data_IF_445305399936
#
_entry.id   IF_445305399936
#
_cell.length_a   1.000
_cell.length_b   1.000
_cell.length_c   1.000
_cell.angle_alpha   90.00
_cell.angle_beta   90.00
_cell.angle_gamma   90.00
#
_symmetry.space_group_name_H-M   'P 1'
#
loop_
_entity.id
_entity.type
_entity.pdbx_description
1 polymer ?
#
# COMPACT_ATOMS: atom_id res chain seq x y z
N UNK A 1 -17.95 34.65 22.82
CA UNK A 1 -16.22 35.23 22.63
C UNK A 1 -15.96 34.12 21.50
N UNK A 2 -16.06 33.28 21.30
CA UNK A 2 -15.61 31.89 20.05
C UNK A 2 -15.74 32.60 18.76
N UNK A 3 -15.96 33.44 18.29
CA UNK A 3 -16.23 33.91 16.78
C UNK A 3 -15.03 34.62 16.49
N UNK A 4 -14.35 35.21 17.40
CA UNK A 4 -13.13 36.21 16.85
C UNK A 4 -11.56 34.82 17.09
N UNK A 5 -12.01 33.74 17.34
CA UNK A 5 -10.67 33.20 17.79
C UNK A 5 -10.98 32.11 16.27
N UNK A 6 -12.02 31.66 15.46
CA UNK A 6 -12.51 31.00 14.52
C UNK A 6 -11.80 31.75 13.74
N UNK A 7 -12.60 32.86 13.73
CA UNK A 7 -11.67 33.61 12.10
C UNK A 7 -10.40 34.23 12.00
N UNK A 8 -9.73 33.82 13.46
CA UNK A 8 -7.89 34.10 13.32
C UNK A 8 -7.82 32.55 12.94
N UNK A 9 -8.38 31.35 13.40
CA UNK A 9 -7.77 30.06 12.95
C UNK A 9 -7.93 29.86 11.55
N UNK A 10 -8.91 30.13 10.73
CA UNK A 10 -9.41 30.12 9.32
C UNK A 10 -8.41 30.90 8.67
N UNK A 11 -8.04 31.83 8.66
CA UNK A 11 -6.92 33.47 7.90
C UNK A 11 -5.48 32.29 8.32
N UNK A 12 -5.32 31.75 9.37
CA UNK A 12 -3.65 31.18 9.87
C UNK A 12 -3.88 29.79 8.97
N UNK A 13 -4.60 29.15 8.86
CA UNK A 13 -4.59 27.97 8.07
C UNK A 13 -4.78 27.69 6.91
N UNK A 14 -5.61 28.68 5.84
CA UNK A 14 -5.77 29.13 4.85
C UNK A 14 -4.24 29.74 4.21
N UNK A 15 -3.88 30.69 4.81
CA UNK A 15 -2.39 31.36 4.70
C UNK A 15 -1.00 30.26 4.86
N UNK A 16 -1.34 29.10 5.30
CA UNK A 16 -0.04 28.24 5.51
C UNK A 16 0.26 27.41 4.32
N UNK A 17 -1.55 27.30 3.77
CA UNK A 17 -1.73 26.61 2.77
C UNK A 17 -1.39 27.25 0.97
N UNK A 18 -0.86 28.59 1.43
CA UNK A 18 -0.35 29.66 0.51
C UNK A 18 -1.82 30.24 0.06
N UNK A 19 -2.84 30.40 0.19
CA UNK A 19 -4.29 31.01 -0.27
C UNK A 19 -4.14 32.77 0.64
N UNK A 20 -4.98 33.23 -0.15
CA UNK A 20 -5.47 34.87 0.29
C UNK A 20 -6.49 34.70 0.16
N UNK A 21 -7.57 35.27 1.34
CA UNK A 21 -8.83 35.40 1.47
C UNK A 21 -9.14 36.70 1.30
N UNK A 22 -10.11 36.71 0.26
CA UNK A 22 -10.76 38.04 0.36
C UNK A 22 -11.94 38.32 1.65
N UNK A 23 -12.41 39.70 1.85
CA UNK A 23 -13.49 39.43 3.12
C UNK A 23 -14.50 38.23 3.23
N UNK A 24 -15.28 38.94 1.76
CA UNK A 24 -16.27 38.00 1.41
C UNK A 24 -16.14 36.47 1.17
N UNK A 25 -15.32 36.22 1.06
CA UNK A 25 -14.60 34.37 0.71
C UNK A 25 -14.47 34.40 2.45
N UNK A 26 -14.07 34.79 3.39
CA UNK A 26 -13.83 34.44 4.94
C UNK A 26 -15.25 34.69 5.44
N UNK A 27 -16.43 35.55 5.17
CA UNK A 27 -17.57 35.45 6.21
C UNK A 27 -17.86 33.75 5.13
N UNK A 28 -18.24 33.90 4.34
CA UNK A 28 -18.47 32.92 3.46
C UNK A 28 -17.97 30.91 4.51
N UNK A 29 -16.63 31.43 4.59
CA UNK A 29 -16.23 30.20 5.02
C UNK A 29 -16.98 30.04 6.71
N UNK A 30 -16.79 31.62 7.21
CA UNK A 30 -17.45 31.35 8.93
C UNK A 30 -19.02 31.13 8.55
N UNK A 31 -19.80 31.43 8.09
CA UNK A 31 -21.14 30.77 7.60
C UNK A 31 -21.19 29.41 7.62
N UNK A 32 -20.65 28.74 6.32
CA UNK A 32 -20.64 27.28 6.43
C UNK A 32 -19.71 26.65 8.22
N UNK A 33 -18.76 27.16 8.82
CA UNK A 33 -18.42 26.87 9.84
C UNK A 33 -19.26 26.93 10.86
N UNK A 34 -20.04 27.53 10.94
CA UNK A 34 -21.64 27.44 11.81
C UNK A 34 -22.05 26.59 11.84
N UNK A 35 -22.35 25.34 11.04
CA UNK A 35 -22.83 23.79 11.13
C UNK A 35 -21.87 23.16 11.87
N UNK A 36 -20.77 22.75 12.43
CA UNK A 36 -19.60 22.27 12.61
C UNK A 36 -19.18 22.59 13.99
N UNK A 37 -20.28 22.88 14.88
CA UNK A 37 -19.82 23.88 16.35
C UNK A 37 -17.93 22.87 16.95
N UNK A 38 -18.58 21.70 16.89
CA UNK A 38 -17.85 21.08 17.64
C UNK A 38 -16.23 20.20 16.46
N UNK A 39 -16.50 20.97 15.13
CA UNK A 39 -15.67 20.16 14.54
C UNK A 39 -15.07 20.74 13.23
N UNK A 40 -15.18 22.36 13.60
CA UNK A 40 -14.82 23.34 13.13
C UNK A 40 -13.57 23.11 11.89
N UNK A 41 -12.03 22.25 12.66
CA UNK A 41 -11.10 22.27 12.58
C UNK A 41 -10.42 21.04 11.58
N UNK A 42 -11.44 20.11 11.55
CA UNK A 42 -11.55 19.35 10.17
C UNK A 42 -12.51 19.64 9.46
N UNK A 43 -13.29 20.65 9.17
CA UNK A 43 -14.36 21.50 8.61
C UNK A 43 -13.73 22.11 7.57
N UNK A 44 -12.54 22.91 8.10
CA UNK A 44 -11.83 23.45 7.79
C UNK A 44 -10.30 22.68 6.80
N UNK A 45 -10.25 21.55 7.21
CA UNK A 45 -9.48 20.85 6.43
C UNK A 45 -9.96 20.30 4.89
N UNK A 46 -11.01 19.81 5.21
CA UNK A 46 -11.53 19.09 4.38
C UNK A 46 -11.78 20.39 3.59
N UNK A 47 -12.20 21.62 3.66
CA UNK A 47 -12.54 22.59 2.59
C UNK A 47 -11.16 22.97 1.88
N UNK A 48 -10.15 23.28 2.79
CA UNK A 48 -9.21 23.66 2.21
C UNK A 48 -8.56 21.71 0.84
N UNK A 49 -9.00 21.04 1.26
CA UNK A 49 -8.32 20.04 0.82
C UNK A 49 -8.96 19.91 -0.79
N UNK A 50 -9.88 19.79 -0.58
CA UNK A 50 -11.08 20.18 -1.79
C UNK A 50 -11.04 21.47 -2.74
N UNK A 51 -10.39 22.63 -2.45
CA UNK A 51 -10.00 23.74 -2.88
C UNK A 51 -8.70 23.19 -3.91
N UNK A 52 -7.83 22.61 -2.82
CA UNK A 52 -6.86 22.49 -3.38
C UNK A 52 -6.43 21.25 -4.56
N UNK A 53 -8.23 20.62 -5.14
CA UNK A 53 -8.37 19.61 -5.75
C UNK A 53 -8.80 20.42 -7.21
N UNK A 54 -9.69 21.81 -6.64
CA UNK A 54 -10.19 22.55 -7.98
C UNK A 54 -9.11 23.11 -8.30
N UNK A 55 -8.29 23.11 -9.51
CA UNK A 55 -7.20 23.76 -10.12
C UNK A 55 -7.48 25.04 -10.64
N UNK A 56 -7.39 26.26 -8.87
CA UNK A 56 -7.71 27.44 -9.52
C UNK A 56 -6.60 28.33 -9.82
N UNK A 57 -7.10 28.83 -10.93
CA UNK A 57 -6.03 29.96 -11.74
C UNK A 57 -5.51 30.93 -10.79
N UNK A 58 -5.57 30.94 -9.16
CA UNK A 58 -5.04 32.48 -9.02
C UNK A 58 -5.16 31.67 -7.28
N UNK A 59 -4.31 32.27 -6.39
CA UNK A 59 -3.74 31.93 -5.09
C UNK A 59 -4.91 33.02 -3.84
N UNK A 60 -5.34 33.82 -5.15
CA UNK A 60 -6.40 34.49 -4.29
C UNK A 60 -7.93 33.75 -4.41
N UNK A 61 -8.55 33.80 -3.26
CA UNK A 61 -9.85 33.25 -3.08
C UNK A 61 -11.07 34.21 -2.91
N UNK A 62 -12.03 33.97 -3.72
CA UNK A 62 -12.88 35.13 -4.16
C UNK A 62 -14.22 34.40 -3.55
N UNK A 63 -15.34 34.69 -3.20
CA UNK A 63 -16.34 34.19 -2.31
C UNK A 63 -16.85 33.01 -3.57
N UNK A 64 -17.04 33.30 -4.81
CA UNK A 64 -17.72 32.47 -5.85
C UNK A 64 -16.94 31.52 -5.42
N UNK A 65 -15.54 31.05 -5.74
CA UNK A 65 -14.21 30.06 -5.56
C UNK A 65 -14.94 29.01 -4.24
N UNK A 66 -15.19 29.82 -3.62
CA UNK A 66 -15.15 29.28 -2.00
C UNK A 66 -16.51 28.65 -1.60
N UNK A 67 -17.73 28.96 -2.68
CA UNK A 67 -19.23 28.87 -3.33
C UNK A 67 -19.17 27.71 -3.17
N UNK A 68 -18.44 27.47 -4.83
CA UNK A 68 -18.71 26.61 -5.34
C UNK A 68 -17.89 25.31 -4.55
N UNK A 69 -17.02 25.24 -4.19
CA UNK A 69 -16.60 24.06 -3.25
C UNK A 69 -17.41 23.93 -1.82
N UNK A 70 -18.00 24.79 -1.73
CA UNK A 70 -18.76 24.21 -0.31
C UNK A 70 -20.51 23.97 -0.80
N UNK A 71 -20.83 24.36 -2.28
CA UNK A 71 -22.30 23.67 -2.87
C UNK A 71 -21.67 22.12 -3.28
N UNK A 72 -20.40 22.06 -3.76
CA UNK A 72 -20.10 20.31 -3.86
C UNK A 72 -19.87 19.58 -2.84
N UNK A 73 -19.14 20.04 -1.72
CA UNK A 73 -19.36 19.63 -0.29
C UNK A 73 -20.71 19.52 0.27
N UNK A 74 -22.30 19.76 0.38
CA UNK A 74 -23.36 20.21 0.62
C UNK A 74 -24.12 19.12 -0.17
N UNK A 75 -23.66 19.40 -1.70
CA UNK A 75 -24.21 17.87 -2.89
C UNK A 75 -23.53 16.46 -2.34
N UNK A 76 -22.48 16.71 -1.88
CA UNK A 76 -22.09 15.44 -1.66
C UNK A 76 -22.46 14.87 -0.22
N UNK A 77 -22.84 16.11 0.49
CA UNK A 77 -23.56 15.09 1.78
C UNK A 77 -24.72 15.13 1.65
N UNK A 78 -25.84 16.14 0.78
CA UNK A 78 -27.15 15.09 0.37
C UNK A 78 -26.89 13.94 -0.62
N UNK A 79 -26.05 13.87 -1.51
CA UNK A 79 -26.22 12.51 -1.99
C UNK A 79 -25.69 11.13 -1.45
N UNK A 80 -24.74 11.51 0.35
CA UNK A 80 -24.86 11.10 1.12
C UNK A 80 -25.88 10.58 1.94
N UNK A 81 -27.22 11.37 2.25
CA UNK A 81 -28.27 11.59 2.67
C UNK A 81 -29.42 10.70 2.44
N UNK A 82 -29.81 10.62 1.11
CA UNK A 82 -30.28 9.70 0.05
C UNK A 82 -29.81 8.42 0.91
N UNK A 83 -28.80 7.86 1.45
CA UNK A 83 -28.23 6.88 2.16
C UNK A 83 -28.66 7.08 3.85
N UNK A 84 -28.66 6.22 4.40
CA UNK A 84 -28.81 6.45 5.47
C UNK A 84 -27.43 6.37 6.48
N UNK A 85 -26.48 7.20 6.86
CA UNK A 85 -25.30 7.00 7.24
C UNK A 85 -24.34 8.06 6.86
N UNK A 86 -24.39 9.43 6.90
CA UNK A 86 -23.02 10.57 7.80
C UNK A 86 -23.74 10.95 9.35
N UNK A 87 -22.74 10.35 10.27
CA UNK A 87 -22.34 11.37 11.19
C UNK A 87 -20.70 9.86 11.90
N UNK A 88 -20.65 8.94 11.51
CA UNK A 88 -19.88 8.13 12.08
C UNK A 88 -18.96 7.92 11.12
N UNK A 89 -17.64 8.47 11.59
CA UNK A 89 -16.71 8.08 11.11
C UNK A 89 -16.27 6.70 11.74
N UNK A 90 -16.38 5.72 10.71
CA UNK A 90 -16.82 4.01 11.30
C UNK A 90 -15.40 3.88 11.23
N UNK A 91 -14.83 3.64 12.79
CA UNK A 91 -13.74 2.97 13.18
C UNK A 91 -13.48 1.72 12.75
N UNK A 92 -14.03 0.87 12.42
CA UNK A 92 -14.34 -0.41 11.63
C UNK A 92 -15.12 -0.02 10.19
N UNK A 93 -14.74 -0.64 8.98
CA UNK A 93 -14.63 -0.59 7.53
C UNK A 93 -14.64 -2.30 7.35
N UNK A 94 -15.83 -2.77 6.71
CA UNK A 94 -15.87 -3.79 5.77
C UNK A 94 -15.36 -3.12 4.35
N UNK A 95 -14.55 -3.79 3.86
CA UNK A 95 -14.15 -4.08 2.75
C UNK A 95 -14.49 -4.69 1.76
N UNK A 96 -15.48 -4.38 0.46
CA UNK A 96 -15.22 -5.57 -0.51
C UNK A 96 -14.16 -6.27 -0.99
N UNK A 97 -14.13 -7.04 -0.78
CA UNK A 97 -13.09 -7.90 -2.26
C UNK A 97 -12.79 -7.71 -2.85
N UNK A 98 -14.14 -7.37 -3.89
CA UNK A 98 -13.83 -6.99 -5.35
C UNK A 98 -13.81 -5.64 -5.71
N UNK A 99 -13.59 -4.27 -4.29
CA UNK A 99 -12.96 -3.45 -4.73
C UNK A 99 -11.79 -3.07 -4.14
N UNK A 100 -11.39 -4.24 -3.78
CA UNK A 100 -9.58 -4.09 -2.73
C UNK A 100 -8.81 -3.31 -4.10
N UNK A 101 -7.82 -1.96 -4.21
CA UNK A 101 -7.49 -2.02 -5.37
C UNK A 101 -6.26 -3.55 -5.46
N UNK A 102 -5.47 -3.71 -6.49
CA UNK A 102 -4.71 -4.68 -6.86
C UNK A 102 -3.93 -3.63 -7.27
N UNK A 103 -3.04 -4.18 -6.44
CA UNK A 103 -1.33 -3.98 -6.25
C UNK A 103 -0.22 -4.83 -7.47
N UNK A 104 0.72 -5.07 -7.92
CA UNK A 104 1.51 -5.48 -8.39
C UNK A 104 2.94 -5.21 -8.27
N UNK A 105 3.76 -6.11 -7.95
CA UNK A 105 4.97 -6.21 -7.89
C UNK A 105 6.06 -5.72 -9.37
N UNK A 106 6.78 -5.11 -9.85
CA UNK A 106 7.87 -4.99 -10.59
C UNK A 106 8.99 -5.49 -9.95
N UNK A 107 9.55 -6.76 -10.30
CA UNK A 107 11.15 -7.06 -10.07
C UNK A 107 12.15 -6.21 -10.44
N UNK A 108 11.94 -5.36 -12.18
CA UNK A 108 13.43 -4.86 -12.22
C UNK A 108 13.06 -3.38 -11.29
N UNK A 109 11.92 -2.87 -11.04
CA UNK A 109 11.90 -1.25 -10.90
C UNK A 109 12.04 -0.96 -9.35
N UNK A 110 11.66 -2.38 -8.69
CA UNK A 110 11.52 -3.07 -7.42
C UNK A 110 10.45 -2.33 -6.59
N UNK A 111 9.64 -1.79 -7.24
CA UNK A 111 8.37 -0.91 -6.91
C UNK A 111 7.09 -1.76 -7.15
N UNK A 112 5.75 -1.16 -6.25
CA UNK A 112 4.32 -1.50 -6.35
C UNK A 112 3.81 -0.49 -6.96
N UNK A 113 2.82 -1.15 -7.91
CA UNK A 113 2.15 -0.30 -9.09
C UNK A 113 -0.07 -0.95 -9.15
N UNK A 114 -0.31 -0.07 -9.17
CA UNK A 114 -1.98 -0.11 -8.89
C UNK A 114 -2.05 -1.24 -10.31
N UNK A 115 -2.47 -2.35 -10.15
CA UNK A 115 -3.08 -2.68 -11.66
C UNK A 115 -4.33 -1.93 -12.18
N UNK A 116 -4.30 -1.09 -13.03
CA UNK A 116 -5.25 -0.28 -13.48
C UNK A 116 -5.93 -1.47 -14.62
N UNK A 117 -7.58 -1.33 -15.04
CA UNK A 117 -8.33 -2.07 -15.41
C UNK A 117 -9.54 -2.60 -14.54
N UNK A 118 -10.59 -3.37 -15.48
CA UNK A 118 -11.29 -4.53 -14.96
C UNK A 118 -10.82 -6.02 -14.26
N UNK A 119 -10.86 -6.29 -12.98
CA UNK A 119 -10.64 -7.56 -12.65
C UNK A 119 -11.54 -8.57 -13.18
N UNK A 120 -11.91 -9.62 -14.22
CA UNK A 120 -12.81 -10.17 -14.67
C UNK A 120 -12.25 -11.46 -13.41
N UNK A 121 -13.74 -12.36 -13.31
CA UNK A 121 -14.42 -13.30 -12.36
C UNK A 121 -13.60 -14.46 -12.91
N UNK A 122 -13.62 -13.90 -14.49
CA UNK A 122 -13.17 -15.48 -15.01
C UNK A 122 -12.07 -15.30 -15.47
N UNK A 123 -11.01 -15.44 -15.45
CA UNK A 123 -9.77 -15.17 -15.83
C UNK A 123 -9.25 -16.09 -16.94
N UNK A 124 -7.99 -15.80 -17.47
CA UNK A 124 -7.85 -16.33 -18.99
C UNK A 124 -6.59 -17.23 -18.43
N UNK A 125 -5.86 -18.63 -18.80
CA UNK A 125 -5.11 -19.12 -18.75
C UNK A 125 -3.60 -18.97 -18.10
N UNK A 126 -3.41 -17.46 -19.20
CA UNK A 126 -2.80 -16.91 -18.40
C UNK A 126 -2.53 -15.99 -16.90
N UNK A 127 -3.75 -15.87 -16.91
CA UNK A 127 -4.03 -15.27 -15.29
C UNK A 127 -3.92 -16.68 -14.26
N UNK A 128 -3.62 -17.59 -14.26
CA UNK A 128 -3.50 -18.36 -13.27
C UNK A 128 -2.00 -19.30 -13.88
N UNK A 129 -1.15 -18.62 -14.35
CA UNK A 129 0.20 -18.63 -14.47
C UNK A 129 0.67 -17.19 -13.80
N UNK A 130 0.25 -15.89 -14.05
CA UNK A 130 0.60 -14.76 -13.20
C UNK A 130 0.59 -15.02 -12.00
N UNK A 131 -0.46 -15.70 -11.39
CA UNK A 131 -0.79 -16.00 -9.88
C UNK A 131 0.27 -16.37 -9.57
N UNK A 132 0.69 -17.29 -9.63
CA UNK A 132 1.92 -18.22 -9.14
C UNK A 132 3.39 -17.42 -9.47
N UNK A 133 3.35 -16.82 -10.73
CA UNK A 133 4.55 -15.55 -10.18
C UNK A 133 4.49 -15.03 -9.92
N UNK A 134 3.46 -14.18 -9.50
CA UNK A 134 3.52 -13.23 -7.90
C UNK A 134 3.36 -12.98 -7.24
N UNK A 135 2.65 -14.36 -6.27
CA UNK A 135 3.10 -15.14 -5.84
C UNK A 135 5.03 -15.66 -5.41
N UNK A 136 5.26 -15.58 -6.52
CA UNK A 136 6.79 -16.02 -6.31
C UNK A 136 7.93 -15.19 -5.83
N UNK A 137 7.72 -13.96 -7.03
CA UNK A 137 8.02 -12.81 -7.06
C UNK A 137 8.06 -11.94 -5.69
N UNK A 138 6.56 -11.79 -5.01
CA UNK A 138 6.38 -11.58 -3.70
C UNK A 138 7.06 -12.00 -2.27
N UNK A 139 7.39 -13.30 -2.32
CA UNK A 139 7.91 -13.92 -1.04
C UNK A 139 9.64 -13.57 -1.79
N UNK A 140 10.23 -14.09 -3.20
CA UNK A 140 11.63 -13.57 -3.24
C UNK A 140 12.05 -12.64 -2.49
N UNK A 141 11.39 -11.33 -2.90
CA UNK A 141 11.30 -10.07 -2.71
C UNK A 141 11.65 -9.62 -1.35
N UNK A 142 10.61 -10.59 0.15
CA UNK A 142 10.78 -10.39 1.07
C UNK A 142 11.78 -11.50 1.43
N UNK A 143 12.09 -12.76 0.85
CA UNK A 143 13.40 -13.21 1.45
C UNK A 143 14.54 -12.58 1.38
N UNK A 144 14.76 -11.62 -0.02
CA UNK A 144 15.69 -11.24 -0.19
C UNK A 144 16.76 -9.97 0.49
N UNK A 145 15.47 -9.43 1.23
CA UNK A 145 15.68 -8.26 2.25
C UNK A 145 16.03 -8.77 3.44
N UNK A 146 15.67 -9.90 3.63
CA UNK A 146 16.29 -10.92 5.16
C UNK A 146 17.78 -11.04 5.49
N UNK A 147 18.48 -10.28 6.43
CA UNK A 147 19.74 -10.03 6.23
C UNK A 147 20.43 -11.85 6.35
N UNK A 148 19.42 -13.23 6.69
CA UNK A 148 20.48 -14.20 6.49
C UNK A 148 20.85 -14.58 5.32
N UNK A 149 19.52 -13.94 3.86
CA UNK A 149 19.49 -14.46 2.91
C UNK A 149 19.72 -13.39 1.60
N UNK A 150 20.37 -12.17 2.43
CA UNK A 150 21.06 -11.15 1.65
C UNK A 150 22.31 -11.57 1.70
N UNK A 151 22.81 -10.77 0.35
CA UNK A 151 24.58 -11.02 -0.34
C UNK A 151 24.97 -10.24 1.03
N UNK A 152 26.16 -10.32 1.13
CA UNK A 152 27.09 -9.34 2.28
C UNK A 152 27.49 -8.37 1.11
N UNK A 153 27.35 -6.98 1.75
CA UNK A 153 27.80 -6.07 0.70
C UNK A 153 29.48 -6.08 0.59
N UNK A 154 30.54 -6.93 1.58
CA UNK A 154 31.67 -7.05 1.46
C UNK A 154 32.25 -8.32 1.58
N UNK A 155 32.93 -8.82 0.53
CA UNK A 155 33.53 -9.68 0.42
C UNK A 155 34.70 -10.05 1.35
N UNK A 156 34.37 -10.19 2.64
CA UNK A 156 34.94 -10.56 3.30
C UNK A 156 35.30 -11.93 3.77
N UNK A 157 36.41 -12.74 3.21
CA UNK A 157 36.76 -14.26 2.96
C UNK A 157 36.29 -15.13 4.75
N UNK A 158 36.07 -14.32 5.83
CA UNK A 158 35.77 -14.98 7.11
C UNK A 158 34.49 -15.12 7.06
N UNK A 159 33.38 -14.44 6.53
CA UNK A 159 32.34 -14.70 6.37
C UNK A 159 31.30 -15.39 5.14
N UNK A 160 31.49 -16.13 4.24
CA UNK A 160 31.13 -17.23 2.91
C UNK A 160 30.47 -18.17 4.02
N UNK A 161 30.81 -18.79 4.86
CA UNK A 161 29.77 -19.79 5.76
C UNK A 161 28.54 -19.61 6.07
N UNK A 162 28.03 -18.36 6.50
CA UNK A 162 26.78 -17.55 7.30
C UNK A 162 25.94 -17.55 6.02
N UNK A 163 26.14 -17.10 4.95
CA UNK A 163 25.43 -16.05 4.30
C UNK A 163 24.41 -16.95 3.06
N UNK A 164 22.85 -17.42 3.56
CA UNK A 164 22.02 -17.96 2.93
C UNK A 164 21.65 -17.89 1.39
N UNK A 165 22.92 -17.10 0.70
CA UNK A 165 22.85 -16.56 -0.46
C UNK A 165 21.07 -17.42 -1.39
N UNK A 166 20.06 -17.31 -2.03
CA UNK A 166 19.03 -18.20 -2.36
C UNK A 166 19.94 -17.67 -3.97
N UNK A 167 19.74 -18.82 -4.50
CA UNK A 167 20.59 -19.28 -5.87
C UNK A 167 18.99 -19.90 -6.64
N UNK A 168 19.24 -19.22 -8.29
CA UNK A 168 18.27 -19.82 -9.33
C UNK A 168 18.73 -21.18 -9.29
N UNK A 169 17.51 -22.31 -9.31
CA UNK A 169 17.46 -23.95 -9.74
C UNK A 169 17.85 -24.36 -11.18
N UNK A 170 18.37 -23.51 -12.23
CA UNK A 170 18.90 -23.07 -13.34
C UNK A 170 20.24 -23.13 -12.95
N UNK A 171 20.87 -22.18 -12.11
CA UNK A 171 22.45 -22.14 -11.83
C UNK A 171 22.89 -23.52 -10.87
N UNK A 172 22.10 -24.30 -10.39
CA UNK A 172 22.80 -25.61 -10.34
C UNK A 172 23.26 -26.74 -10.93
N UNK A 173 23.52 -26.72 -11.98
CA UNK A 173 23.32 -27.15 -13.61
C UNK A 173 24.83 -27.98 -13.27
N UNK A 174 25.45 -28.51 -13.21
CA UNK A 174 26.81 -28.70 -13.27
C UNK A 174 27.91 -28.47 -11.70
N UNK A 175 27.14 -27.99 -10.81
CA UNK A 175 27.71 -27.15 -9.40
C UNK A 175 27.62 -28.78 -8.44
N UNK A 176 28.51 -28.58 -7.59
CA UNK A 176 28.43 -29.41 -6.28
C UNK A 176 28.45 -28.73 -5.03
N UNK A 177 27.81 -29.57 -4.12
CA UNK A 177 28.27 -28.68 -2.55
C UNK A 177 26.64 -28.39 -2.21
N UNK A 178 26.85 -27.83 -1.10
CA UNK A 178 25.35 -26.81 -0.21
C UNK A 178 24.99 -25.78 -0.96
N UNK A 179 23.49 -25.27 -1.63
CA UNK A 179 23.13 -24.75 -2.13
C UNK A 179 21.53 -24.09 -1.15
N UNK A 180 21.32 -22.44 -0.86
CA UNK A 180 20.27 -22.23 -0.91
C UNK A 180 19.48 -21.89 -1.66
N UNK A 181 18.17 -22.71 -1.46
CA UNK A 181 17.33 -22.40 -3.17
C UNK A 181 16.06 -22.12 -2.66
N UNK A 182 14.94 -21.35 -3.45
CA UNK A 182 13.38 -20.88 -3.41
C UNK A 182 12.71 -21.38 -4.40
N UNK A 183 11.77 -22.21 -3.87
CA UNK A 183 10.68 -22.37 -5.11
C UNK A 183 9.60 -23.05 -4.14
N UNK A 184 8.66 -23.65 -5.14
CA UNK A 184 7.39 -23.95 -4.92
C UNK A 184 7.68 -25.40 -5.14
N UNK A 185 6.96 -26.42 -3.90
CA UNK A 185 7.09 -27.77 -3.95
C UNK A 185 5.98 -28.39 -4.35
N UNK A 186 6.07 -28.68 -5.76
CA UNK A 186 5.27 -29.72 -6.74
C UNK A 186 5.16 -30.94 -6.47
N UNK A 187 4.12 -31.75 -6.25
CA UNK A 187 3.77 -33.27 -6.33
C UNK A 187 3.33 -34.02 -7.62
N UNK A 188 3.74 -34.47 -8.73
CA UNK A 188 3.40 -34.66 -9.86
C UNK A 188 2.72 -35.86 -9.76
N UNK A 189 3.37 -37.15 -9.32
CA UNK A 189 3.48 -38.08 -8.98
C UNK A 189 3.58 -38.60 -7.16
N UNK A 190 3.12 -39.89 -7.12
CA UNK A 190 2.57 -40.01 -5.42
C UNK A 190 4.23 -40.75 -5.21
N UNK A 191 4.80 -39.88 -4.33
CA UNK A 191 6.27 -39.96 -3.32
C UNK A 191 6.96 -38.75 -4.45
N UNK A 192 7.02 -38.52 -5.26
CA UNK A 192 7.71 -37.89 -6.28
C UNK A 192 7.50 -36.05 -5.97
N UNK A 193 8.26 -35.83 -4.80
CA UNK A 193 7.99 -34.46 -5.24
C UNK A 193 9.22 -33.71 -6.01
N UNK A 194 9.28 -32.67 -6.49
CA UNK A 194 9.71 -31.77 -7.41
C UNK A 194 9.69 -29.95 -6.74
N UNK A 195 10.69 -29.43 -6.48
CA UNK A 195 10.56 -28.20 -5.97
C UNK A 195 11.02 -27.47 -7.58
N UNK A 196 10.08 -26.33 -7.82
CA UNK A 196 10.22 -25.22 -8.79
C UNK A 196 10.35 -23.86 -8.99
N UNK A 197 10.59 -23.22 -9.65
CA UNK A 197 11.33 -21.72 -9.38
C UNK A 197 11.04 -20.88 -11.09
N UNK A 198 11.68 -20.21 -11.51
CA UNK A 198 10.99 -19.34 -12.32
C UNK A 198 11.98 -19.99 -13.56
N UNK A 199 13.17 -20.77 -13.58
CA UNK A 199 13.62 -20.78 -14.37
C UNK A 199 13.86 -22.35 -14.76
N UNK A 200 13.43 -23.28 -13.83
CA UNK A 200 13.80 -24.70 -13.65
C UNK A 200 12.64 -26.01 -12.89
N UNK A 201 12.77 -26.95 -12.52
CA UNK A 201 12.03 -28.15 -11.70
C UNK A 201 13.23 -28.26 -11.50
N UNK A 202 13.64 -29.04 -10.01
CA UNK A 202 14.11 -30.25 -9.47
C UNK A 202 13.81 -31.35 -9.01
N UNK A 203 13.83 -32.44 -9.31
CA UNK A 203 13.23 -33.47 -7.65
C UNK A 203 14.43 -33.30 -6.54
N UNK A 204 13.09 -33.34 -5.35
CA UNK A 204 13.78 -33.17 -4.25
C UNK A 204 13.36 -34.31 -3.39
N UNK A 205 14.15 -35.12 -2.31
CA UNK A 205 13.88 -35.71 -1.09
C UNK A 205 13.47 -35.25 -0.13
N UNK A 206 12.50 -34.89 0.04
CA UNK A 206 12.28 -34.39 1.71
C UNK A 206 12.26 -35.31 3.03
N UNK A 207 12.45 -36.93 2.87
CA UNK A 207 12.68 -37.77 3.73
C UNK A 207 13.10 -37.64 5.09
N UNK A 208 14.41 -36.87 4.94
CA UNK A 208 14.72 -36.22 6.77
C UNK A 208 14.13 -34.47 6.69
N UNK A 209 13.38 -34.19 5.72
CA UNK A 209 13.22 -32.72 6.19
C UNK A 209 12.68 -32.57 7.40
N UNK A 210 12.48 -31.25 8.30
CA UNK A 210 12.45 -30.75 9.78
C UNK A 210 11.74 -29.90 9.16
N UNK A 211 10.24 -30.23 9.92
CA UNK A 211 8.82 -28.91 9.73
C UNK A 211 9.45 -28.20 10.66
N UNK A 212 9.91 -26.67 10.13
CA UNK A 212 9.67 -25.72 11.52
C UNK A 212 8.31 -24.94 11.55
N UNK A 213 7.40 -25.59 12.47
CA UNK A 213 6.12 -25.03 12.17
C UNK A 213 6.05 -23.93 13.40
N UNK A 214 6.83 -23.46 13.65
CA UNK A 214 7.20 -22.36 14.86
C UNK A 214 7.60 -21.10 14.11
N UNK A 215 7.28 -19.76 14.57
CA UNK A 215 8.01 -18.87 14.97
C UNK A 215 9.41 -18.40 15.21
N UNK A 216 10.14 -19.29 14.93
CA UNK A 216 11.77 -19.12 15.27
C UNK A 216 12.66 -19.28 14.13
N UNK A 217 12.13 -18.13 13.77
CA UNK A 217 13.42 -17.12 12.86
C UNK A 217 14.36 -16.30 13.80
N UNK A 218 14.13 -16.28 15.06
CA UNK A 218 14.87 -15.05 15.76
C UNK A 218 15.46 -16.27 17.39
N UNK A 219 16.13 -16.36 17.46
CA UNK A 219 17.25 -16.57 18.10
C UNK A 219 17.63 -15.81 18.70
N UNK A 220 17.72 -15.53 20.22
CA UNK A 220 17.80 -14.47 21.01
C UNK A 220 19.63 -14.93 21.28
N UNK A 221 20.61 -13.41 21.14
CA UNK A 221 21.76 -13.87 21.18
C UNK A 221 21.99 -13.98 22.90
N UNK A 222 22.46 -15.27 23.09
CA UNK A 222 22.89 -15.57 25.05
C UNK A 222 23.90 -14.72 25.01
N UNK A 223 23.47 -13.84 26.67
CA UNK A 223 24.36 -13.59 27.57
C UNK A 223 25.60 -13.54 27.52
#
# INVERSE_FOLDING_TARGET
MAVGATRKKVLRKFKLRGYILQTDALEEILSFLTQFEDAEDEAINVLLDEINKESLNSSVLDRDSVHRVISLLHEAESAVEASPSSSNRSHFRIVDSFIIPKFCYDPIKKTFYERTGKLPIHGEASSKAALYRDRFELLLQRLSRDPHFAKPAFDSEFNRSDSCEISPIQSLIGQTGRRWIMGVISQLEDGHFYLEDMTAAVPVNLSNAISLTSSMLFDKPSS
#
